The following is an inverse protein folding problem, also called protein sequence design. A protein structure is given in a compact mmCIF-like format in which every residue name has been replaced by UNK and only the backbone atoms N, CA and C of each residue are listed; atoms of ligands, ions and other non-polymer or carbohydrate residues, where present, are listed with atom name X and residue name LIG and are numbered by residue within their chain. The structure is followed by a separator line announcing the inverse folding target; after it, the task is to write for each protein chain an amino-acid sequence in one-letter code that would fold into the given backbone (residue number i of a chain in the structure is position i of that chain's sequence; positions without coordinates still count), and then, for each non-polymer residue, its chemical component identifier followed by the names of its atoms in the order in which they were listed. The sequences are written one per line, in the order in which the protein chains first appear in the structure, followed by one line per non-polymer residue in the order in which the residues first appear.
data_IF_688447109827
#
_entry.id   IF_688447109827
#
_cell.length_a   1.000
_cell.length_b   1.000
_cell.length_c   1.000
_cell.angle_alpha   90.00
_cell.angle_beta   90.00
_cell.angle_gamma   90.00
#
_symmetry.space_group_name_H-M   'P 1'
#
loop_
_entity.id
_entity.type
_entity.pdbx_description
1 polymer ?
#
# COMPACT_ATOMS: atom_id res chain seq x y z
N UNK A 1 20.40 -3.86 8.74
CA UNK A 1 20.48 -2.29 9.28
C UNK A 1 19.76 -2.01 10.79
N UNK A 2 20.07 -0.97 10.99
CA UNK A 2 20.14 -0.31 12.18
C UNK A 2 19.33 1.01 12.23
N UNK A 3 18.24 0.83 13.04
CA UNK A 3 17.29 2.43 12.91
C UNK A 3 17.14 2.73 14.25
N UNK A 4 17.22 4.35 14.29
CA UNK A 4 17.58 4.78 15.90
C UNK A 4 16.60 5.72 15.96
N UNK A 5 16.16 5.63 17.05
CA UNK A 5 14.74 6.86 17.35
C UNK A 5 15.28 7.25 18.36
N UNK A 6 15.07 8.71 18.40
CA UNK A 6 15.12 9.69 19.43
C UNK A 6 13.65 10.75 19.55
N UNK A 7 13.00 10.67 20.02
CA UNK A 7 12.00 11.84 20.69
C UNK A 7 12.62 13.04 21.06
N UNK A 8 12.16 14.07 20.66
CA UNK A 8 12.79 15.56 21.21
C UNK A 8 10.83 15.84 21.38
N UNK A 9 10.97 16.42 22.69
CA UNK A 9 9.55 16.92 22.82
C UNK A 9 8.86 18.00 22.30
N UNK A 10 7.94 17.97 21.40
CA UNK A 10 6.70 18.56 20.63
C UNK A 10 5.64 19.38 20.95
N UNK A 11 5.68 19.19 21.84
CA UNK A 11 3.99 19.48 22.46
C UNK A 11 4.41 21.19 23.70
N UNK A 12 5.41 20.87 23.99
CA UNK A 12 5.66 22.17 24.96
C UNK A 12 6.46 23.45 24.35
N UNK A 13 6.27 23.49 23.07
CA UNK A 13 6.34 24.96 22.66
C UNK A 13 5.69 26.01 23.28
N UNK A 14 4.81 25.83 24.31
CA UNK A 14 3.67 26.64 25.22
C UNK A 14 4.17 27.16 26.97
N UNK A 15 5.29 26.20 26.65
CA UNK A 15 6.26 26.20 28.26
C UNK A 15 7.56 26.38 27.60
N UNK A 16 8.16 27.35 29.30
CA UNK A 16 9.22 27.90 28.49
C UNK A 16 10.18 27.19 28.98
N UNK A 17 9.98 25.70 29.71
CA UNK A 17 11.18 24.64 29.92
C UNK A 17 11.72 24.26 28.75
N UNK A 18 13.10 24.19 28.77
CA UNK A 18 13.46 23.20 27.53
C UNK A 18 13.45 21.89 27.08
N UNK A 19 13.30 22.05 25.83
CA UNK A 19 13.11 20.70 25.15
C UNK A 19 13.41 19.43 25.68
N UNK A 20 12.28 18.86 26.62
CA UNK A 20 12.80 17.62 26.60
C UNK A 20 12.91 16.32 25.65
N UNK A 21 13.90 15.40 25.26
CA UNK A 21 14.26 14.54 24.35
C UNK A 21 14.74 13.02 25.69
N UNK A 22 13.97 11.79 24.64
CA UNK A 22 14.00 10.67 25.20
C UNK A 22 15.69 10.07 25.12
N UNK A 23 15.85 9.26 25.93
CA UNK A 23 17.56 8.66 25.24
C UNK A 23 16.64 7.89 23.82
N UNK A 24 18.16 7.55 22.94
CA UNK A 24 17.88 7.08 21.90
C UNK A 24 18.09 5.45 21.82
N UNK A 25 17.01 4.88 20.95
CA UNK A 25 16.67 3.40 21.02
C UNK A 25 16.79 3.12 19.84
N UNK A 26 17.67 1.75 20.06
CA UNK A 26 18.31 1.43 18.93
C UNK A 26 17.63 -0.13 18.50
N UNK A 27 17.33 -0.32 17.38
CA UNK A 27 16.03 -1.26 16.74
C UNK A 27 17.44 -2.20 15.84
N UNK A 28 18.13 -3.20 16.09
CA UNK A 28 19.04 -3.40 14.98
C UNK A 28 18.15 -5.16 13.79
N UNK A 29 18.32 -4.62 12.95
CA UNK A 29 17.33 -5.64 12.20
C UNK A 29 18.51 -6.16 11.35
N UNK A 30 18.05 -7.56 10.68
CA UNK A 30 18.33 -8.45 10.04
C UNK A 30 17.80 -8.73 8.57
N UNK A 31 18.44 -9.21 7.50
CA UNK A 31 18.10 -9.11 6.35
C UNK A 31 19.24 -9.87 5.52
N UNK A 32 18.16 -11.39 4.67
CA UNK A 32 18.72 -12.47 3.84
C UNK A 32 17.97 -12.43 2.71
N UNK A 33 18.27 -12.47 1.49
CA UNK A 33 17.62 -13.08 0.32
C UNK A 33 18.36 -14.16 -0.43
N UNK A 34 17.62 -14.51 -0.84
CA UNK A 34 18.37 -15.33 -2.72
C UNK A 34 17.13 -15.85 -3.16
N UNK A 35 17.41 -16.12 -4.50
CA UNK A 35 17.27 -16.66 -5.00
C UNK A 35 17.62 -17.32 -6.56
N UNK A 36 17.04 -18.43 -7.22
CA UNK A 36 17.84 -19.19 -8.30
C UNK A 36 16.78 -18.82 -9.41
N UNK A 37 17.01 -18.82 -10.96
CA UNK A 37 16.87 -18.35 -12.18
C UNK A 37 16.86 -19.62 -13.35
N UNK A 38 16.39 -20.74 -13.79
CA UNK A 38 16.58 -21.43 -14.34
C UNK A 38 16.06 -21.21 -15.81
N UNK A 39 17.01 -20.54 -17.04
CA UNK A 39 16.37 -21.01 -18.13
C UNK A 39 16.74 -21.82 -19.00
N UNK A 40 15.01 -22.48 -19.25
CA UNK A 40 14.68 -23.78 -19.41
C UNK A 40 15.02 -23.77 -21.09
N UNK A 41 14.63 -22.88 -21.91
CA UNK A 41 15.56 -22.47 -23.20
C UNK A 41 15.59 -21.15 -23.68
N UNK A 42 16.03 -20.32 -24.32
CA UNK A 42 15.93 -19.30 -25.00
C UNK A 42 15.03 -18.52 -24.80
N UNK A 43 13.35 -18.77 -24.53
CA UNK A 43 12.20 -18.45 -24.70
C UNK A 43 11.54 -18.28 -23.39
N UNK A 44 12.41 -19.37 -22.30
CA UNK A 44 11.39 -19.65 -21.07
C UNK A 44 12.45 -19.83 -20.21
N UNK A 45 12.10 -19.41 -18.85
CA UNK A 45 12.77 -19.57 -17.48
C UNK A 45 11.56 -19.66 -16.58
N UNK A 46 12.49 -19.91 -15.67
CA UNK A 46 11.47 -20.42 -14.05
C UNK A 46 12.64 -19.63 -13.49
N UNK A 47 11.59 -19.07 -12.03
CA UNK A 47 12.11 -18.62 -10.85
C UNK A 47 11.60 -18.91 -9.62
N UNK A 48 12.81 -18.79 -8.42
CA UNK A 48 12.11 -18.67 -7.09
C UNK A 48 13.21 -17.97 -6.55
N UNK A 49 12.14 -17.15 -5.52
CA UNK A 49 12.74 -16.44 -4.51
C UNK A 49 12.43 -16.36 -2.84
N UNK A 50 13.61 -16.38 -2.12
CA UNK A 50 13.20 -16.55 -0.88
C UNK A 50 13.64 -15.12 0.06
N UNK A 51 12.92 -14.43 0.76
CA UNK A 51 13.34 -13.68 1.99
C UNK A 51 13.08 -13.78 3.17
N UNK A 52 13.87 -13.23 3.76
CA UNK A 52 13.82 -13.30 5.46
C UNK A 52 14.42 -10.95 5.92
N UNK A 53 13.00 -10.16 6.67
CA UNK A 53 13.60 -8.85 6.70
C UNK A 53 13.36 -8.93 7.99
N UNK A 54 14.21 -8.27 8.86
CA UNK A 54 13.65 -7.51 9.79
C UNK A 54 13.26 -6.04 9.79
N UNK A 55 12.09 -5.30 10.29
CA UNK A 55 11.86 -3.71 9.83
C UNK A 55 11.90 -3.36 11.70
N UNK A 56 12.44 -2.29 11.71
CA UNK A 56 12.42 -1.99 13.13
C UNK A 56 10.37 -1.60 13.45
N UNK A 57 10.21 -1.28 14.61
CA UNK A 57 8.94 -1.25 15.05
C UNK A 57 8.66 0.51 13.82
N UNK A 58 7.26 0.82 14.08
CA UNK A 58 7.15 1.81 13.91
C UNK A 58 7.09 3.23 15.01
N UNK A 59 7.66 4.24 14.83
CA UNK A 59 8.01 5.66 15.79
C UNK A 59 6.26 5.92 16.84
N UNK A 60 5.13 5.26 16.31
CA UNK A 60 3.94 5.74 17.17
C UNK A 60 4.19 4.28 18.23
N UNK A 61 4.93 3.09 18.02
CA UNK A 61 4.69 1.59 18.60
C UNK A 61 5.88 1.84 19.50
N UNK A 62 7.08 2.87 19.27
CA UNK A 62 8.29 2.62 20.60
C UNK A 62 7.89 3.72 21.21
N UNK A 63 7.21 4.94 20.69
CA UNK A 63 6.97 5.98 21.50
C UNK A 63 5.27 6.46 21.82
N UNK A 64 4.76 5.41 22.69
CA UNK A 64 3.21 5.99 23.37
C UNK A 64 2.87 7.11 23.62
N UNK A 65 2.34 7.26 22.67
CA UNK A 65 1.72 8.93 22.44
C UNK A 65 2.63 9.68 22.49
N UNK A 66 2.31 11.26 23.45
CA UNK A 66 2.51 11.98 23.52
C UNK A 66 3.86 12.19 24.09
N UNK A 67 3.92 11.42 25.17
CA UNK A 67 5.07 10.89 26.36
C UNK A 67 6.52 10.60 25.97
N UNK A 68 7.56 11.62 26.29
CA UNK A 68 8.72 11.48 26.18
C UNK A 68 9.73 11.39 27.72
N UNK A 69 8.60 10.59 28.61
CA UNK A 69 9.22 10.03 29.53
C UNK A 69 9.77 8.26 29.70
N UNK A 70 8.66 7.58 28.64
CA UNK A 70 8.71 6.59 28.69
C UNK A 70 8.63 5.71 27.15
N UNK A 71 9.25 4.71 27.05
CA UNK A 71 9.08 4.45 26.03
C UNK A 71 8.00 2.72 25.91
N UNK A 72 7.45 1.94 24.89
CA UNK A 72 7.39 0.85 24.87
C UNK A 72 8.19 -0.25 24.60
N UNK A 73 8.29 -0.92 26.03
CA UNK A 73 9.37 -2.07 26.16
C UNK A 73 8.50 -3.05 25.31
N UNK A 74 7.73 -3.43 24.90
CA UNK A 74 7.03 -4.48 24.29
C UNK A 74 7.04 -4.49 22.56
N UNK A 75 7.87 -3.02 22.46
CA UNK A 75 8.68 -2.95 21.26
C UNK A 75 9.48 -3.33 20.27
N UNK A 76 9.50 -4.42 19.22
CA UNK A 76 10.05 -5.19 18.60
C UNK A 76 10.36 -5.29 17.03
N UNK A 77 11.11 -5.49 16.60
CA UNK A 77 11.10 -5.70 15.14
C UNK A 77 10.15 -6.51 14.20
N UNK A 78 9.57 -5.95 13.79
CA UNK A 78 8.74 -6.59 12.38
C UNK A 78 9.52 -7.97 11.74
N UNK A 79 9.36 -8.98 11.48
CA UNK A 79 9.49 -9.90 10.85
C UNK A 79 8.87 -10.39 9.26
N UNK A 80 9.37 -10.39 7.88
CA UNK A 80 8.98 -10.77 6.88
C UNK A 80 9.37 -11.96 6.50
N UNK A 81 9.20 -12.71 5.90
CA UNK A 81 8.95 -14.00 5.01
C UNK A 81 8.45 -14.21 4.14
N UNK A 82 9.78 -13.89 2.93
CA UNK A 82 8.74 -13.94 1.53
C UNK A 82 9.26 -15.17 0.88
N UNK A 83 8.18 -15.81 0.28
CA UNK A 83 8.53 -16.73 -0.81
C UNK A 83 7.94 -16.63 -2.36
N UNK A 84 8.65 -16.45 -3.32
CA UNK A 84 7.92 -16.21 -4.72
C UNK A 84 8.58 -17.00 -5.85
N UNK A 85 7.30 -17.57 -6.51
CA UNK A 85 7.79 -18.48 -7.73
C UNK A 85 6.95 -18.59 -9.13
N UNK A 86 7.89 -18.05 -9.52
CA UNK A 86 7.64 -17.33 -11.22
C UNK A 86 8.14 -17.98 -12.65
N UNK A 87 7.35 -17.54 -13.48
CA UNK A 87 7.56 -17.90 -14.89
C UNK A 87 7.41 -17.27 -15.96
N UNK A 88 8.77 -16.91 -16.44
CA UNK A 88 8.58 -16.12 -17.55
C UNK A 88 9.17 -16.84 -19.16
N UNK A 89 7.89 -16.02 -19.86
CA UNK A 89 7.96 -16.29 -21.35
C UNK A 89 8.89 -14.99 -22.00
N UNK A 90 9.92 -15.05 -22.85
CA UNK A 90 9.74 -14.06 -24.05
C UNK A 90 10.10 -14.38 -25.50
N UNK A 91 9.78 -13.57 -26.32
CA UNK A 91 10.07 -14.00 -27.56
C UNK A 91 10.61 -12.50 -28.80
N UNK A 92 10.20 -12.37 -29.42
CA UNK A 92 10.45 -11.08 -30.55
C UNK A 92 9.33 -10.53 -29.78
N UNK A 93 8.06 -10.76 -30.13
CA UNK A 93 7.09 -9.92 -29.96
C UNK A 93 6.23 -9.80 -28.52
N UNK A 94 6.34 -11.18 -27.91
CA UNK A 94 5.74 -10.96 -26.52
C UNK A 94 6.19 -11.71 -25.29
N UNK A 95 7.19 -10.39 -24.46
CA UNK A 95 6.87 -11.28 -22.89
C UNK A 95 6.13 -11.17 -21.84
N UNK A 96 6.07 -12.13 -21.20
CA UNK A 96 5.42 -12.64 -20.13
C UNK A 96 5.99 -12.99 -18.65
N UNK A 97 5.08 -12.63 -17.90
CA UNK A 97 5.37 -13.03 -16.56
C UNK A 97 4.10 -13.75 -15.79
N UNK A 98 4.45 -14.93 -15.01
CA UNK A 98 3.38 -15.11 -14.00
C UNK A 98 4.29 -15.42 -12.44
N UNK A 99 4.00 -14.51 -11.62
CA UNK A 99 4.58 -15.09 -10.31
C UNK A 99 3.38 -15.67 -9.69
N UNK A 100 3.44 -16.21 -8.51
CA UNK A 100 2.82 -16.79 -7.65
C UNK A 100 3.41 -16.25 -6.18
N UNK A 101 3.51 -15.41 -5.23
CA UNK A 101 4.00 -14.97 -3.78
C UNK A 101 3.14 -15.40 -2.92
N UNK A 102 3.89 -15.50 -1.53
CA UNK A 102 4.09 -15.45 0.12
C UNK A 102 4.04 -14.80 0.38
N UNK A 103 3.61 -13.60 1.52
CA UNK A 103 4.59 -13.05 2.43
C UNK A 103 3.90 -13.45 3.63
N UNK A 104 4.43 -13.93 4.66
CA UNK A 104 3.80 -13.85 5.86
C UNK A 104 4.85 -12.30 6.63
N UNK A 105 4.08 -11.35 7.46
CA UNK A 105 4.81 -10.43 8.25
C UNK A 105 4.22 -10.84 9.54
N UNK A 106 4.99 -10.81 10.67
CA UNK A 106 4.85 -11.05 12.06
C UNK A 106 5.10 -9.87 12.72
N UNK A 107 4.94 -9.68 13.93
CA UNK A 107 4.97 -8.50 14.92
C UNK A 107 4.74 -7.26 14.12
N UNK A 108 4.27 -6.94 13.58
CA UNK A 108 3.50 -5.90 13.14
C UNK A 108 2.67 -5.06 13.90
N UNK A 109 3.39 -3.24 13.84
CA UNK A 109 2.96 -2.10 14.67
C UNK A 109 1.84 -1.73 13.77
N UNK A 110 0.77 -1.00 14.87
CA UNK A 110 -0.48 -0.47 13.76
C UNK A 110 -0.71 0.25 14.90
N UNK A 111 -1.21 2.02 14.75
CA UNK A 111 -1.36 2.72 15.74
C UNK A 111 -2.55 3.53 14.75
N UNK A 112 -4.35 3.10 15.70
CA UNK A 112 -5.21 3.69 15.43
C UNK A 112 -5.94 4.37 16.21
N UNK A 113 -5.98 5.65 15.23
CA UNK A 113 -6.97 6.59 16.86
C UNK A 113 -7.95 6.42 16.04
N UNK A 114 -9.69 6.76 17.38
CA UNK A 114 -11.26 6.65 17.18
C UNK A 114 -11.47 7.54 18.06
N UNK A 115 -12.49 7.88 17.96
CA UNK A 115 -13.30 8.85 18.47
C UNK A 115 -14.04 8.70 19.33
N UNK A 116 -14.18 8.74 20.91
CA UNK A 116 -14.70 8.46 21.85
C UNK A 116 -16.39 8.68 21.69
N UNK A 117 -17.15 8.67 22.29
CA UNK A 117 -18.83 8.44 22.59
C UNK A 117 -18.35 10.38 22.96
N UNK A 118 -17.57 10.95 23.53
CA UNK A 118 -17.66 11.81 24.28
C UNK A 118 -16.86 13.17 23.87
N UNK A 119 -16.27 12.95 22.20
CA UNK A 119 -15.90 13.69 21.21
C UNK A 119 -14.44 13.64 21.33
N UNK A 120 -14.02 12.63 22.34
CA UNK A 120 -12.42 12.97 22.61
C UNK A 120 -11.64 12.25 21.97
N UNK A 121 -10.11 12.04 21.54
CA UNK A 121 -9.36 11.41 20.26
C UNK A 121 -9.17 10.33 21.99
N UNK A 122 -8.90 9.30 21.47
CA UNK A 122 -8.16 7.76 21.92
C UNK A 122 -7.23 7.08 20.58
N UNK A 123 -6.12 6.47 21.37
CA UNK A 123 -5.36 6.08 20.51
C UNK A 123 -5.17 4.66 21.45
N UNK A 124 -5.14 3.49 20.01
CA UNK A 124 -4.45 2.35 20.35
C UNK A 124 -3.60 1.61 19.41
N UNK A 125 -2.41 1.27 20.33
CA UNK A 125 -1.14 0.84 20.08
C UNK A 125 -1.12 -0.60 19.94
N UNK A 126 -1.25 -1.13 18.76
CA UNK A 126 -1.36 -2.52 19.05
C UNK A 126 -0.51 -3.01 17.75
N UNK A 127 0.68 -4.06 18.66
CA UNK A 127 1.82 -4.67 18.66
C UNK A 127 0.94 -6.23 18.48
N UNK A 128 2.22 -6.35 17.84
CA UNK A 128 2.29 -8.26 17.47
C UNK A 128 0.99 -8.79 16.66
N UNK A 129 0.65 -7.85 15.71
CA UNK A 129 -0.36 -8.13 14.78
C UNK A 129 0.44 -8.72 13.31
N UNK A 130 -0.32 -10.09 13.29
CA UNK A 130 0.19 -11.00 12.14
C UNK A 130 -0.39 -10.71 10.90
N UNK A 131 0.03 -10.62 9.65
CA UNK A 131 -0.57 -10.54 8.38
C UNK A 131 0.12 -11.44 7.71
N UNK A 132 -0.71 -11.81 6.65
CA UNK A 132 -0.62 -12.90 5.42
C UNK A 132 -0.85 -12.37 3.99
N UNK A 133 0.12 -12.03 3.31
CA UNK A 133 -0.53 -11.45 1.76
C UNK A 133 0.51 -12.64 0.45
N UNK A 134 -0.84 -13.15 -0.04
CA UNK A 134 -0.54 -14.19 -0.81
C UNK A 134 -0.95 -13.88 -2.40
N UNK A 135 -0.97 -14.10 -3.60
CA UNK A 135 -1.83 -14.23 -4.51
C UNK A 135 -0.63 -14.49 -5.68
N UNK A 136 -1.35 -14.33 -7.22
CA UNK A 136 -0.64 -14.93 -8.29
C UNK A 136 -0.60 -12.95 -9.00
N UNK A 137 -0.05 -13.07 -9.40
CA UNK A 137 0.11 -11.93 -10.90
C UNK A 137 0.55 -12.07 -11.95
N UNK A 138 -0.23 -11.62 -12.72
CA UNK A 138 0.64 -11.63 -14.71
C UNK A 138 0.77 -10.31 -15.28
N UNK A 139 1.57 -10.24 -15.71
CA UNK A 139 2.29 -9.35 -16.70
C UNK A 139 2.58 -9.40 -18.32
N UNK A 140 2.34 -8.65 -19.06
CA UNK A 140 3.06 -9.26 -20.34
C UNK A 140 2.78 -7.49 -21.22
N UNK A 141 3.51 -7.51 -22.36
CA UNK A 141 3.94 -6.72 -23.17
C UNK A 141 4.05 -7.36 -24.58
N UNK A 142 3.44 -7.00 -25.07
CA UNK A 142 2.72 -7.67 -26.87
C UNK A 142 2.91 -6.68 -27.74
N UNK A 143 4.32 -6.63 -28.46
CA UNK A 143 4.36 -5.99 -30.08
C UNK A 143 3.78 -6.19 -30.86
N UNK A 144 2.59 -5.88 -30.98
CA UNK A 144 1.74 -6.94 -31.88
C UNK A 144 1.84 -5.81 -33.10
N UNK A 145 2.37 -4.60 -33.53
CA UNK A 145 3.35 -4.40 -34.79
C UNK A 145 4.33 -3.17 -34.13
N UNK A 146 4.77 -2.61 -35.47
CA UNK A 146 6.16 -1.79 -35.13
C UNK A 146 5.26 -0.27 -34.56
N UNK A 147 4.09 -0.24 -34.92
CA UNK A 147 3.41 1.06 -34.20
C UNK A 147 2.44 0.30 -32.90
N UNK A 148 2.29 -0.44 -32.96
CA UNK A 148 1.17 -0.69 -31.23
C UNK A 148 1.69 -2.18 -30.86
N UNK A 149 2.20 -1.61 -29.52
CA UNK A 149 2.55 -2.02 -28.04
C UNK A 149 1.54 -2.24 -26.87
N UNK A 150 0.84 -2.81 -26.72
CA UNK A 150 -0.29 -3.78 -26.14
C UNK A 150 0.78 -4.20 -24.33
N UNK A 151 0.16 -3.33 -23.14
CA UNK A 151 0.92 -3.51 -22.07
C UNK A 151 -0.17 -3.90 -21.13
N UNK A 152 0.05 -5.37 -20.48
CA UNK A 152 -1.34 -5.99 -19.97
C UNK A 152 -0.57 -6.30 -18.16
N UNK A 153 -1.68 -6.36 -17.02
CA UNK A 153 -1.43 -6.75 -15.92
C UNK A 153 -2.44 -7.10 -14.90
N UNK A 154 -2.57 -8.02 -14.45
CA UNK A 154 -3.11 -8.77 -13.49
C UNK A 154 -2.93 -9.00 -11.72
N UNK A 155 -3.46 -8.68 -11.03
CA UNK A 155 -3.08 -8.86 -9.71
C UNK A 155 -4.20 -9.36 -8.79
N UNK A 156 -4.08 -10.78 -8.34
CA UNK A 156 -5.36 -11.52 -7.25
C UNK A 156 -4.78 -11.97 -6.07
N UNK A 157 -5.04 -11.03 -5.25
CA UNK A 157 -4.04 -10.99 -4.02
C UNK A 157 -5.29 -11.79 -2.98
N UNK A 158 -4.85 -12.27 -1.89
CA UNK A 158 -5.87 -12.44 -0.90
C UNK A 158 -4.85 -12.26 0.20
N UNK A 159 -5.22 -11.30 1.02
CA UNK A 159 -4.03 -10.58 1.99
C UNK A 159 -4.78 -10.36 3.29
N UNK A 160 -4.76 -10.72 4.24
CA UNK A 160 -5.73 -11.13 5.51
C UNK A 160 -5.14 -10.79 6.77
N UNK A 161 -5.36 -10.30 7.91
CA UNK A 161 -4.77 -10.22 9.57
C UNK A 161 -4.78 -11.75 9.54
N UNK A 162 -4.12 -12.49 10.37
CA UNK A 162 -3.39 -13.77 10.51
C UNK A 162 -2.75 -13.99 12.00
N UNK A 163 -3.30 -12.99 13.01
CA UNK A 163 -3.92 -13.17 14.53
C UNK A 163 -4.86 -12.17 15.15
N UNK A 164 -5.12 -12.56 16.41
CA UNK A 164 -5.69 -11.68 17.09
C UNK A 164 -4.90 -11.24 18.29
N UNK A 165 -5.19 -10.08 18.71
CA UNK A 165 -4.79 -9.29 19.51
C UNK A 165 -4.90 -9.25 20.95
N UNK A 166 -4.48 -9.85 22.14
CA UNK A 166 -5.09 -9.10 23.77
C UNK A 166 -4.71 -8.02 23.64
N UNK A 167 -5.23 -7.74 25.04
CA UNK A 167 -4.70 -6.80 25.99
C UNK A 167 -4.19 -5.29 25.75
N UNK A 168 -4.98 -5.61 24.15
CA UNK A 168 -4.45 -3.46 23.53
C UNK A 168 -4.75 -2.34 24.55
N UNK A 169 -3.68 -1.74 25.67
CA UNK A 169 -4.37 -0.60 25.80
C UNK A 169 -4.82 0.82 24.67
N UNK A 170 -5.92 1.06 25.17
CA UNK A 170 -6.53 2.61 24.92
C UNK A 170 -6.09 3.53 25.72
N UNK A 171 -5.60 4.78 24.78
CA UNK A 171 -5.01 5.95 25.79
C UNK A 171 -5.41 6.75 25.43
N UNK A 172 -6.02 7.91 26.11
CA UNK A 172 -6.55 9.28 25.64
C UNK A 172 -5.90 9.80 25.56
N UNK A 173 -5.47 11.33 25.27
CA UNK A 173 -5.09 12.87 24.85
C UNK A 173 -4.09 13.10 26.57
N UNK A 174 -4.53 12.53 27.61
CA UNK A 174 -3.80 12.89 28.66
C UNK A 174 -2.37 11.67 28.81
N UNK A 175 -2.67 10.69 27.76
CA UNK A 175 -2.04 9.38 28.25
C UNK A 175 -2.44 8.26 29.36
N UNK A 176 -3.55 8.71 29.72
CA UNK A 176 -4.16 7.62 30.84
C UNK A 176 -4.92 6.27 29.69
N UNK A 177 -4.91 5.09 30.47
CA UNK A 177 -4.91 4.09 30.12
C UNK A 177 -6.55 4.04 30.16
N UNK A 178 -7.39 4.92 29.33
CA UNK A 178 -8.57 4.32 29.46
C UNK A 178 -9.66 3.18 28.91
N UNK A 179 -9.42 2.68 28.54
CA UNK A 179 -9.54 1.32 28.09
C UNK A 179 -8.66 0.19 27.97
N UNK A 180 -8.88 -1.31 27.91
CA UNK A 180 -7.93 -2.08 27.56
C UNK A 180 -9.31 -3.35 26.81
N UNK A 181 -8.77 -3.63 25.50
CA UNK A 181 -9.54 -4.41 24.36
C UNK A 181 -8.65 -5.56 24.22
N UNK A 182 -9.45 -6.58 23.78
CA UNK A 182 -9.03 -7.67 22.96
C UNK A 182 -9.51 -7.57 21.24
N UNK A 183 -8.76 -7.41 20.30
CA UNK A 183 -9.05 -7.29 18.92
C UNK A 183 -9.29 -8.43 18.37
N UNK A 184 -10.33 -8.83 18.08
CA UNK A 184 -10.61 -10.00 17.05
C UNK A 184 -10.85 -9.93 16.23
N UNK A 185 -9.25 -9.77 15.22
CA UNK A 185 -9.19 -9.42 13.86
C UNK A 185 -8.59 -10.73 12.49
N UNK A 186 -8.11 -11.41 13.24
CA UNK A 186 -7.70 -13.15 12.28
C UNK A 186 -8.54 -13.03 11.27
N UNK A 187 -8.50 -13.01 10.23
CA UNK A 187 -9.20 -13.75 9.15
C UNK A 187 -10.09 -12.74 7.99
N UNK A 188 -9.43 -11.34 8.90
CA UNK A 188 -10.15 -10.04 8.29
C UNK A 188 -9.34 -9.30 6.86
N UNK A 189 -10.07 -8.80 5.98
CA UNK A 189 -9.12 -8.41 4.54
C UNK A 189 -8.54 -7.34 5.25
N UNK A 190 -7.09 -7.70 4.93
CA UNK A 190 -6.41 -6.25 4.90
C UNK A 190 -6.78 -5.17 3.80
N UNK A 191 -6.97 -3.58 4.87
CA UNK A 191 -7.22 -2.67 4.17
C UNK A 191 -6.42 -1.54 3.09
N UNK A 192 -6.66 -0.22 2.82
CA UNK A 192 -5.53 0.35 2.11
C UNK A 192 -5.11 0.42 0.42
N UNK A 193 -5.91 -1.01 0.47
CA UNK A 193 -4.81 -1.44 -1.54
C UNK A 193 -5.94 -2.59 -1.99
N UNK A 194 -6.48 -2.32 -3.31
CA UNK A 194 -7.08 -3.46 -4.24
C UNK A 194 -6.34 -4.99 -4.01
N UNK A 195 -7.17 -5.87 -3.20
CA UNK A 195 -6.58 -7.45 -3.78
C UNK A 195 -6.56 -7.85 -4.76
N UNK A 196 -7.85 -6.97 -5.64
CA UNK A 196 -7.92 -7.39 -7.49
C UNK A 196 -7.45 -6.23 -7.78
N UNK A 197 -6.32 -6.21 -8.80
CA UNK A 197 -5.92 -5.06 -9.47
C UNK A 197 -5.64 -5.78 -11.05
N UNK A 198 -6.16 -5.09 -12.09
CA UNK A 198 -6.22 -5.38 -13.94
C UNK A 198 -5.67 -3.82 -14.02
N UNK A 199 -4.78 -3.73 -15.16
CA UNK A 199 -4.18 -2.90 -16.31
C UNK A 199 -4.41 -3.49 -17.44
N UNK A 200 -4.78 -2.39 -18.40
CA UNK A 200 -4.95 -2.51 -20.22
C UNK A 200 -4.17 -1.53 -20.81
N UNK A 201 -3.12 -1.50 -21.12
CA UNK A 201 -2.08 -0.41 -21.72
C UNK A 201 -2.42 -0.78 -23.23
N UNK A 202 -3.04 0.67 -24.23
CA UNK A 202 -2.31 0.74 -25.45
C UNK A 202 -1.23 1.81 -25.67
N UNK A 203 -0.88 1.61 -26.63
CA UNK A 203 0.35 2.57 -27.06
C UNK A 203 0.68 2.47 -28.46
N UNK A 204 -0.10 3.73 -29.23
CA UNK A 204 -0.03 3.62 -30.48
C UNK A 204 0.91 4.62 -31.24
N UNK A 205 1.96 4.82 -32.18
CA UNK A 205 2.40 5.46 -32.78
C UNK A 205 1.80 5.90 -34.36
N UNK A 206 1.09 7.12 -33.87
CA UNK A 206 0.40 7.49 -35.32
C UNK A 206 1.10 7.92 -36.13
N UNK A 207 2.41 8.49 -35.93
CA UNK A 207 3.00 8.87 -36.71
C UNK A 207 4.88 8.97 -35.70
N UNK A 208 5.92 8.85 -36.77
CA UNK A 208 6.84 8.66 -35.96
C UNK A 208 7.58 9.48 -35.09
N UNK A 209 6.08 10.84 -34.85
CA UNK A 209 6.83 11.72 -34.02
C UNK A 209 5.74 11.77 -33.19
N UNK A 210 4.51 11.13 -33.39
CA UNK A 210 3.10 11.19 -32.36
C UNK A 210 2.68 10.15 -31.86
N UNK A 211 2.58 9.73 -30.52
CA UNK A 211 2.28 8.89 -29.85
C UNK A 211 0.70 8.95 -29.18
N UNK A 212 -0.30 8.23 -29.10
CA UNK A 212 -1.15 8.18 -28.01
C UNK A 212 -1.28 7.02 -27.57
N UNK A 213 -1.62 6.72 -26.61
CA UNK A 213 -1.61 5.88 -25.34
C UNK A 213 -3.17 5.97 -24.72
N UNK A 214 -3.61 4.99 -24.38
CA UNK A 214 -5.04 4.48 -23.57
C UNK A 214 -4.72 3.26 -22.52
N UNK A 215 -4.71 3.65 -20.96
CA UNK A 215 -4.53 2.80 -20.27
C UNK A 215 -5.95 3.11 -19.64
N UNK A 216 -6.24 1.47 -19.01
CA UNK A 216 -7.52 1.32 -18.36
C UNK A 216 -6.81 0.29 -16.90
N UNK A 217 -7.34 1.08 -16.04
CA UNK A 217 -6.97 0.10 -14.80
C UNK A 217 -8.56 0.06 -13.78
N UNK A 218 -8.47 -1.32 -13.44
CA UNK A 218 -9.60 -1.93 -12.56
C UNK A 218 -9.41 -2.44 -11.28
N UNK A 219 -9.81 -1.80 -10.47
CA UNK A 219 -10.01 -2.33 -8.90
C UNK A 219 -10.77 -3.03 -8.20
N UNK A 220 -10.64 -4.38 -7.77
CA UNK A 220 -11.38 -4.84 -7.10
C UNK A 220 -11.29 -5.30 -5.35
N UNK A 221 -11.77 -5.77 -4.90
CA UNK A 221 -11.95 -6.35 -3.69
C UNK A 221 -10.49 -4.77 -2.41
N UNK A 222 -11.12 -3.98 -2.48
CA UNK A 222 -10.74 -3.43 -1.61
C UNK A 222 -11.72 -3.00 -0.94
N UNK A 223 -11.09 -3.39 0.73
CA UNK A 223 -11.61 -3.36 2.05
C UNK A 223 -11.36 -2.30 2.65
N UNK A 224 -12.67 -1.94 3.45
CA UNK A 224 -12.20 -0.34 3.88
C UNK A 224 -11.60 -0.36 5.41
N UNK A 225 -10.54 -0.04 6.39
CA UNK A 225 -9.99 0.13 7.79
C UNK A 225 -10.92 -0.15 8.69
N UNK A 226 -10.52 -0.85 9.32
CA UNK A 226 -11.28 -1.73 10.47
C UNK A 226 -10.98 -0.59 11.59
N UNK A 227 -12.56 -0.33 12.26
CA UNK A 227 -12.20 -0.10 13.95
C UNK A 227 -11.99 -0.62 14.85
N UNK A 228 -10.84 -0.63 15.36
CA UNK A 228 -10.52 -1.51 16.89
C UNK A 228 -11.49 -1.40 17.60
N UNK A 229 -12.11 -0.27 17.98
CA UNK A 229 -13.30 -0.15 19.48
C UNK A 229 -14.12 -1.05 18.79
N UNK A 230 -15.02 -1.44 17.38
CA UNK A 230 -15.41 -2.98 17.16
C UNK A 230 -15.48 -3.74 17.00
N UNK A 231 -14.01 -4.36 17.29
CA UNK A 231 -13.59 -5.64 17.01
C UNK A 231 -13.47 -6.59 18.09
N UNK A 232 -13.80 -5.81 19.81
CA UNK A 232 -14.34 -6.37 20.72
C UNK A 232 -15.49 -7.96 20.65
N UNK A 233 -15.48 -8.33 19.82
CA UNK A 233 -16.35 -9.29 20.16
C UNK A 233 -15.74 -10.62 18.98
N UNK A 234 -16.16 -11.74 19.04
CA UNK A 234 -15.28 -13.20 18.56
C UNK A 234 -16.70 -13.04 17.20
N UNK A 235 -16.26 -13.39 16.24
CA UNK A 235 -17.14 -13.58 15.10
C UNK A 235 -17.74 -12.54 14.82
N UNK A 236 -17.34 -11.12 14.21
CA UNK A 236 -17.37 -9.64 13.91
C UNK A 236 -17.07 -10.04 12.46
N UNK A 237 -18.01 -9.33 11.56
CA UNK A 237 -18.34 -9.38 10.29
C UNK A 237 -16.89 -8.88 9.91
N UNK A 238 -16.35 -9.14 8.30
CA UNK A 238 -15.35 -8.23 7.66
C UNK A 238 -15.73 -7.59 7.47
N UNK A 239 -14.31 -6.42 7.21
CA UNK A 239 -14.49 -5.05 6.61
C UNK A 239 -15.15 -4.91 5.73
N UNK A 240 -16.24 -3.59 5.81
CA UNK A 240 -16.61 -3.69 4.48
C UNK A 240 -15.98 -3.82 3.41
N UNK A 241 -16.22 -4.64 2.45
CA UNK A 241 -15.43 -4.58 0.82
C UNK A 241 -16.13 -3.27 -0.06
N UNK A 242 -15.89 -2.40 -0.61
CA UNK A 242 -16.31 -0.76 -1.15
C UNK A 242 -16.32 -1.45 -2.83
N UNK A 243 -16.97 -0.74 -3.16
CA UNK A 243 -17.33 -1.13 -4.92
C UNK A 243 -16.02 -1.35 -5.52
N UNK A 244 -16.01 -1.55 -6.76
CA UNK A 244 -15.19 -1.72 -7.41
C UNK A 244 -15.31 -0.69 -8.32
N UNK A 245 -14.24 -0.01 -9.14
CA UNK A 245 -14.27 0.88 -10.09
C UNK A 245 -12.92 0.50 -11.40
N UNK A 246 -13.38 1.54 -12.15
CA UNK A 246 -12.32 1.14 -13.24
C UNK A 246 -12.04 2.75 -13.89
N UNK A 247 -10.58 2.87 -14.47
CA UNK A 247 -10.50 4.24 -14.75
C UNK A 247 -9.67 4.43 -16.24
N UNK A 248 -10.58 4.96 -17.07
CA UNK A 248 -9.74 5.19 -18.62
C UNK A 248 -8.79 6.70 -18.07
N UNK A 249 -7.56 6.57 -18.52
CA UNK A 249 -6.54 7.63 -18.77
C UNK A 249 -6.22 7.51 -20.32
N UNK A 250 -6.07 8.57 -21.29
CA UNK A 250 -5.42 8.87 -21.66
C UNK A 250 -3.97 10.24 -22.23
N UNK A 251 -3.31 9.88 -23.30
CA UNK A 251 -2.19 10.94 -23.37
C UNK A 251 -1.77 10.40 -24.66
N UNK A 252 -1.63 12.23 -25.53
CA UNK A 252 -0.91 12.45 -26.54
C UNK A 252 0.34 13.09 -26.25
N UNK A 253 1.05 12.81 -26.96
CA UNK A 253 2.23 13.58 -27.17
C UNK A 253 3.19 13.86 -28.64
N UNK A 254 3.69 14.83 -29.14
CA UNK A 254 3.78 15.21 -29.91
C UNK A 254 5.40 16.04 -30.10
N UNK A 255 6.12 15.40 -30.89
CA UNK A 255 7.78 15.77 -30.85
C UNK A 255 7.94 16.63 -32.35
N UNK A 256 8.65 17.67 -32.31
CA UNK A 256 9.15 18.73 -33.40
C UNK A 256 9.98 19.22 -32.85
N UNK A 257 10.54 20.19 -34.07
CA UNK A 257 12.06 21.17 -33.71
C UNK A 257 11.45 22.17 -33.82
N UNK A 258 12.21 22.87 -32.12
CA UNK A 258 11.71 24.63 -32.08
C UNK A 258 13.37 25.09 -32.25
N UNK A 259 13.35 25.90 -33.57
CA UNK A 259 14.84 26.11 -33.24
C UNK A 259 15.85 24.88 -33.47
N UNK A 260 17.18 25.12 -32.22
CA UNK A 260 17.72 24.19 -32.08
C UNK A 260 17.54 23.25 -30.81
N UNK A 261 16.09 23.14 -30.95
CA UNK A 261 15.42 22.40 -29.91
C UNK A 261 15.01 21.25 -30.23
N UNK A 262 15.03 19.88 -29.63
CA UNK A 262 13.60 18.99 -30.08
C UNK A 262 12.83 19.21 -29.00
N UNK A 263 11.77 19.41 -29.15
CA UNK A 263 10.56 19.60 -28.29
C UNK A 263 9.59 18.62 -28.68
N UNK A 264 9.27 17.91 -27.28
CA UNK A 264 8.21 17.18 -26.77
C UNK A 264 7.20 17.85 -25.98
N UNK A 265 5.80 17.90 -26.75
CA UNK A 265 4.80 18.66 -26.08
C UNK A 265 3.70 16.95 -25.30
N UNK A 266 2.95 17.45 -24.43
CA UNK A 266 2.40 16.18 -23.95
C UNK A 266 0.80 16.57 -23.33
N UNK A 267 0.17 16.02 -23.56
CA UNK A 267 -1.28 16.01 -23.32
C UNK A 267 -1.49 15.23 -22.33
N UNK A 268 -1.93 15.01 -21.39
CA UNK A 268 -2.67 13.90 -20.23
C UNK A 268 -4.19 14.05 -20.13
N UNK A 269 -4.68 13.30 -20.49
CA UNK A 269 -6.66 13.47 -19.65
C UNK A 269 -6.59 12.23 -18.56
N UNK A 270 -6.34 12.41 -16.86
CA UNK A 270 -7.18 11.28 -16.56
C UNK A 270 -8.63 11.00 -15.85
N UNK A 271 -8.60 9.55 -15.59
CA UNK A 271 -10.44 9.71 -15.85
C UNK A 271 -11.37 10.10 -16.73
N UNK A 272 -10.95 9.48 -17.89
CA UNK A 272 -11.60 10.32 -19.34
C UNK A 272 -13.16 10.55 -18.91
N UNK A 273 -13.72 9.21 -18.44
CA UNK A 273 -15.00 9.42 -18.11
C UNK A 273 -16.22 9.84 -16.74
N UNK A 274 -15.21 10.80 -15.83
CA UNK A 274 -15.55 11.41 -14.92
C UNK A 274 -15.97 10.07 -13.87
N UNK A 275 -15.35 8.61 -14.19
CA UNK A 275 -16.54 7.86 -13.10
C UNK A 275 -16.13 8.49 -11.38
N UNK A 276 -16.90 8.66 -10.51
CA UNK A 276 -16.77 8.86 -9.60
C UNK A 276 -16.55 7.51 -8.95
N UNK A 277 -15.70 7.76 -7.66
CA UNK A 277 -14.93 6.12 -7.03
C UNK A 277 -14.59 6.39 -5.66
N UNK A 278 -14.77 5.53 -4.26
CA UNK A 278 -14.43 5.33 -3.45
C UNK A 278 -12.51 5.02 -3.16
N UNK A 279 -12.18 5.73 -3.38
CA UNK A 279 -10.48 5.45 -3.04
C UNK A 279 -10.29 5.00 -2.07
N UNK A 280 -10.71 5.18 -0.63
CA UNK A 280 -10.36 5.07 0.67
C UNK A 280 -11.67 4.97 1.70
N UNK A 281 -11.44 3.89 2.86
CA UNK A 281 -13.17 4.30 3.60
C UNK A 281 -12.30 3.44 5.18
N UNK A 282 -13.23 4.62 6.03
CA UNK A 282 -13.24 3.76 7.31
C UNK A 282 -13.97 2.83 7.73
N UNK A 283 -14.41 1.66 8.20
CA UNK A 283 -15.61 0.76 8.47
C UNK A 283 -16.38 1.68 9.84
N UNK A 284 -17.86 1.43 9.25
CA UNK A 284 -18.76 2.09 10.73
C UNK A 284 -19.38 0.59 11.08
N UNK A 285 -20.01 0.75 11.90
CA UNK A 285 -21.36 0.00 12.65
C UNK A 285 -21.79 -1.05 11.85
N UNK A 286 -21.57 -2.46 11.92
CA UNK A 286 -21.82 -3.18 11.02
C UNK A 286 -21.56 -3.43 9.73
N UNK A 287 -19.74 -2.69 9.25
CA UNK A 287 -19.11 -2.99 8.44
C UNK A 287 -20.49 -3.06 6.43
N UNK A 288 -20.70 -1.86 6.75
CA UNK A 288 -21.63 -2.17 5.71
C UNK A 288 -21.96 -0.50 4.92
N UNK A 289 -21.95 -0.13 3.89
CA UNK A 289 -21.73 1.36 3.11
C UNK A 289 -22.07 2.62 4.13
N UNK A 290 -23.61 2.45 4.78
CA UNK A 290 -23.83 3.41 5.20
C UNK A 290 -23.62 4.08 6.40
N UNK A 291 -22.64 3.23 6.82
CA UNK A 291 -21.89 3.72 8.35
C UNK A 291 -20.76 3.69 8.05
N UNK A 292 -20.06 3.85 7.26
CA UNK A 292 -18.81 3.74 6.64
C UNK A 292 -18.43 5.37 6.06
N UNK A 293 -16.82 5.70 6.99
CA UNK A 293 -16.52 6.66 6.54
C UNK A 293 -15.36 7.12 5.20
N UNK A 294 -16.41 7.69 3.78
CA UNK A 294 -15.48 7.13 2.68
C UNK A 294 -14.85 8.68 2.23
N UNK A 295 -13.71 8.48 1.37
CA UNK A 295 -13.23 9.42 0.47
C UNK A 295 -13.02 9.19 -1.02
N UNK A 296 -13.51 9.97 -1.63
CA UNK A 296 -13.79 9.84 -2.99
C UNK A 296 -12.62 10.09 -3.79
N UNK A 297 -12.19 9.36 -4.80
CA UNK A 297 -11.01 9.53 -5.18
C UNK A 297 -10.98 10.82 -6.46
N UNK A 298 -9.93 11.69 -6.84
CA UNK A 298 -10.08 12.98 -8.00
C UNK A 298 -11.02 12.03 -9.43
N UNK A 299 -11.92 13.35 -9.54
CA UNK A 299 -12.44 12.88 -11.10
C UNK A 299 -11.27 13.24 -12.23
N UNK A 300 -12.47 13.62 -13.33
CA UNK A 300 -11.22 14.14 -14.83
C UNK A 300 -10.33 14.83 -14.38
N UNK A 301 -9.00 14.65 -14.63
CA UNK A 301 -7.83 15.82 -14.46
C UNK A 301 -7.25 15.64 -15.79
N UNK A 302 -6.78 17.10 -15.86
CA UNK A 302 -6.00 17.72 -17.45
C UNK A 302 -4.37 17.56 -16.56
N UNK A 303 -3.24 17.58 -17.90
CA UNK A 303 -2.39 18.18 -17.46
C UNK A 303 -1.47 18.71 -19.25
N UNK A 304 -0.88 19.27 -18.95
CA UNK A 304 -0.25 19.40 -20.33
C UNK A 304 1.30 20.02 -19.54
N UNK A 305 2.54 19.39 -20.54
CA UNK A 305 3.73 18.96 -20.44
C UNK A 305 4.65 19.99 -22.16
N UNK A 306 5.84 20.32 -21.73
CA UNK A 306 6.93 20.50 -22.27
C UNK A 306 8.18 20.08 -22.08
N UNK A 307 8.77 19.39 -22.82
CA UNK A 307 10.09 18.94 -22.67
C UNK A 307 10.36 19.21 -24.19
N UNK A 308 12.10 20.18 -23.29
CA UNK A 308 12.93 20.44 -24.62
C UNK A 308 14.00 19.75 -23.79
N UNK A 309 14.85 18.76 -25.52
CA UNK A 309 16.18 18.42 -25.08
C UNK A 309 17.14 19.65 -26.02
N UNK A 310 18.39 19.40 -25.28
CA UNK A 310 19.20 20.52 -26.71
C UNK A 310 20.35 20.01 -26.11
#
# INVERSE_FOLDING_TARGET
SNTSYQRVDYFNYLDSDPLQTTDTYNFLGYSAKGGANYRVNANHNVFANIGYFEKAAGFGAVFLNFNNETINPDAENQKITSFELGYGYRSGKLSANVNLYHTAWRDRTETQSYRQPDNTVAVANILGVDAVHQGLELDFVYRASEKLKITGMASFGDWRWDSNVENVQITNEDQEVVDTVNLYIEGLHVADAAQTTMALGFNYKLTPKTKFVVDYNYYADLYADYDPSRRGTLGAPDAWNMPDYGLFDTLISHTFDLGPFETTMTARMNNVFDTEYISDARDGSGSVANTALVYYGYGRTFSLGAKLNF
#
